data_IF_424087751495
#
_entry.id   IF_424087751495
#
_cell.length_a   1.000
_cell.length_b   1.000
_cell.length_c   1.000
_cell.angle_alpha   90.00
_cell.angle_beta   90.00
_cell.angle_gamma   90.00
#
_symmetry.space_group_name_H-M   'P 1'
#
loop_
_entity.id
_entity.type
_entity.pdbx_description
1 polymer ?
#
# COMPACT_ATOMS: atom_id res chain seq x y z
N UNK A 1 -15.46 2.37 20.54
CA UNK A 1 -14.56 3.41 19.67
C UNK A 1 -14.36 4.58 20.16
N UNK A 2 -13.17 5.47 19.57
CA UNK A 2 -12.62 6.28 20.38
C UNK A 2 -13.14 7.38 19.51
N UNK A 3 -14.08 8.90 19.87
CA UNK A 3 -14.15 9.93 19.53
C UNK A 3 -12.77 10.94 18.82
N UNK A 4 -13.48 11.26 17.49
CA UNK A 4 -11.84 12.01 17.05
C UNK A 4 -11.48 12.84 17.49
N UNK A 5 -12.63 13.63 18.47
CA UNK A 5 -11.90 14.60 19.38
C UNK A 5 -10.86 14.88 20.11
N UNK A 6 -10.95 13.56 20.75
CA UNK A 6 -9.86 12.52 21.69
C UNK A 6 -8.68 12.24 21.12
N UNK A 7 -8.73 11.67 19.62
CA UNK A 7 -7.42 11.10 18.81
C UNK A 7 -6.58 12.43 18.71
N UNK A 8 -7.35 12.88 18.36
CA UNK A 8 -6.29 14.50 17.65
C UNK A 8 -5.77 15.41 18.63
N UNK A 9 -7.17 15.27 20.10
CA UNK A 9 -6.16 16.06 20.85
C UNK A 9 -4.77 15.17 21.87
N UNK A 10 -4.58 13.96 21.99
CA UNK A 10 -3.67 12.48 22.44
C UNK A 10 -2.74 13.09 21.20
N UNK A 11 -2.51 13.41 19.68
CA UNK A 11 -1.61 13.15 19.04
C UNK A 11 -1.17 14.94 19.28
N UNK A 12 -2.23 16.10 19.45
CA UNK A 12 -1.67 17.15 19.33
C UNK A 12 -0.64 17.31 20.81
N UNK A 13 -1.45 16.57 22.04
CA UNK A 13 -0.13 16.29 23.05
C UNK A 13 0.76 16.03 23.33
N UNK A 14 0.99 14.83 22.84
CA UNK A 14 2.52 14.07 21.89
C UNK A 14 2.83 15.03 21.40
N UNK A 15 2.98 15.57 20.50
CA UNK A 15 3.76 16.53 19.88
C UNK A 15 4.15 17.77 20.69
N UNK A 16 2.91 18.39 21.43
CA UNK A 16 3.57 19.87 22.50
C UNK A 16 4.51 19.05 23.57
N UNK A 17 4.42 17.41 23.53
CA UNK A 17 5.75 17.38 24.94
C UNK A 17 6.58 17.17 24.27
N UNK A 18 6.82 17.35 23.14
CA UNK A 18 8.32 16.70 22.02
C UNK A 18 8.42 15.38 21.85
N UNK A 19 7.20 14.65 22.62
CA UNK A 19 7.60 13.07 22.16
C UNK A 19 7.58 12.56 20.89
N UNK A 20 6.85 13.59 19.98
CA UNK A 20 6.52 13.16 18.45
C UNK A 20 7.04 14.89 17.66
N UNK A 21 7.51 14.76 16.38
CA UNK A 21 7.33 15.91 15.83
C UNK A 21 6.36 16.31 15.23
N UNK A 22 5.60 15.43 14.47
CA UNK A 22 4.36 15.23 13.52
C UNK A 22 3.46 13.67 14.22
N UNK A 23 2.61 14.20 13.55
CA UNK A 23 1.45 12.66 12.95
C UNK A 23 1.19 12.50 12.12
N UNK A 24 0.56 10.93 11.46
CA UNK A 24 -0.32 10.91 10.41
C UNK A 24 -1.31 9.42 10.62
N UNK A 25 -1.84 9.45 9.96
CA UNK A 25 -3.09 8.58 9.82
C UNK A 25 -2.56 7.10 9.15
N UNK A 26 -3.25 6.02 9.24
CA UNK A 26 -3.01 4.95 8.32
C UNK A 26 -3.83 3.86 8.21
N UNK A 27 -4.28 3.59 6.91
CA UNK A 27 -5.45 2.98 6.52
C UNK A 27 -6.81 3.44 6.93
N UNK A 28 -6.45 4.97 6.93
CA UNK A 28 -8.23 5.69 6.97
C UNK A 28 -8.50 6.26 5.85
N UNK A 29 -10.07 5.93 5.90
CA UNK A 29 -10.89 7.09 4.25
C UNK A 29 -10.64 8.22 4.25
N UNK A 30 -11.00 8.96 3.08
CA UNK A 30 -10.75 10.13 3.17
C UNK A 30 -11.55 11.19 3.75
N UNK A 31 -12.88 10.50 4.26
CA UNK A 31 -13.91 11.48 5.18
C UNK A 31 -13.29 11.25 6.23
N UNK A 32 -12.26 10.40 7.18
CA UNK A 32 -12.13 10.27 8.41
C UNK A 32 -10.82 11.35 8.75
N UNK A 33 -9.76 11.14 7.41
CA UNK A 33 -8.76 11.84 7.48
C UNK A 33 -9.41 13.40 7.40
N UNK A 34 -10.46 14.01 6.45
CA UNK A 34 -10.70 15.28 6.77
C UNK A 34 -11.45 15.44 7.84
N UNK A 35 -11.90 14.37 8.66
CA UNK A 35 -13.01 14.71 9.79
C UNK A 35 -11.81 15.17 11.06
N UNK A 36 -10.54 14.27 10.76
CA UNK A 36 -9.52 14.95 11.55
C UNK A 36 -9.18 16.03 11.28
N UNK A 37 -8.64 16.71 10.20
CA UNK A 37 -8.27 17.74 9.80
C UNK A 37 -9.15 18.89 10.20
N UNK A 38 -10.37 18.64 10.00
CA UNK A 38 -11.73 19.51 10.51
C UNK A 38 -11.50 20.13 12.09
N UNK A 39 -11.46 18.57 12.32
CA UNK A 39 -11.14 19.20 14.30
C UNK A 39 -10.22 19.49 14.69
N UNK A 40 -9.05 18.67 13.89
CA UNK A 40 -7.65 19.84 14.30
C UNK A 40 -8.10 21.45 14.15
N UNK A 41 -8.70 22.06 13.11
CA UNK A 41 -8.66 23.40 12.96
C UNK A 41 -9.59 23.96 13.78
N UNK A 42 -11.06 23.39 13.96
CA UNK A 42 -11.42 23.49 15.34
C UNK A 42 -11.03 24.03 16.82
N UNK A 43 -10.17 22.81 16.90
CA UNK A 43 -9.98 22.79 18.36
C UNK A 43 -8.06 23.59 18.63
N UNK A 44 -7.64 24.29 16.85
CA UNK A 44 -6.49 24.57 17.10
C UNK A 44 -5.17 23.54 17.42
N UNK A 45 -4.89 22.18 17.04
CA UNK A 45 -3.98 21.37 17.00
C UNK A 45 -3.75 21.46 15.87
N UNK A 46 -2.60 20.40 15.80
CA UNK A 46 -1.74 19.99 14.58
C UNK A 46 -2.28 18.81 13.88
N UNK A 47 -2.40 19.43 12.57
CA UNK A 47 -3.23 18.33 11.82
C UNK A 47 -2.12 17.15 11.02
N UNK A 48 -2.93 15.90 10.82
CA UNK A 48 -2.11 14.96 10.29
C UNK A 48 -1.16 15.34 9.35
N UNK A 49 -0.27 15.34 8.80
CA UNK A 49 0.92 15.59 7.57
C UNK A 49 0.97 14.45 6.48
N UNK A 50 1.13 13.18 7.12
CA UNK A 50 0.36 12.37 5.90
C UNK A 50 -0.62 10.97 6.29
N UNK A 51 -0.70 10.04 5.15
CA UNK A 51 -1.59 9.12 5.25
C UNK A 51 -0.43 7.95 4.67
N UNK A 52 -0.77 6.22 5.55
CA UNK A 52 0.19 5.62 5.61
C UNK A 52 -1.21 4.68 4.53
N UNK A 53 -0.60 4.21 3.13
CA UNK A 53 -2.21 3.08 2.41
C UNK A 53 -1.19 2.38 1.66
N UNK A 54 -1.84 1.45 1.39
CA UNK A 54 -1.69 0.32 0.34
C UNK A 54 -1.42 0.78 -0.91
N UNK A 55 -0.19 0.57 -1.27
CA UNK A 55 -0.06 0.92 -3.06
C UNK A 55 0.61 -0.17 -3.77
N UNK A 56 0.07 -0.55 -5.21
CA UNK A 56 0.57 -1.68 -5.79
C UNK A 56 0.01 -1.99 -7.12
N UNK A 57 0.11 -2.50 -8.30
CA UNK A 57 -0.83 -2.27 -9.21
C UNK A 57 -2.11 -3.32 -9.08
N UNK A 58 -2.47 -3.86 -8.27
CA UNK A 58 -3.68 -4.36 -7.93
C UNK A 58 -4.31 -3.70 -6.92
N UNK A 59 -4.17 -2.66 -6.25
CA UNK A 59 -4.78 -1.59 -5.18
C UNK A 59 -4.32 -0.42 -5.55
N UNK A 60 -4.99 0.02 -5.52
CA UNK A 60 -5.20 1.66 -6.87
C UNK A 60 -5.55 2.45 -6.44
N UNK A 61 -7.39 2.64 -6.24
CA UNK A 61 -8.26 2.93 -5.97
C UNK A 61 -7.84 4.81 -5.19
N UNK A 62 -7.57 4.50 -3.88
CA UNK A 62 -7.20 5.53 -2.99
C UNK A 62 -6.02 6.16 -3.66
N UNK A 63 -5.03 5.53 -3.56
CA UNK A 63 -3.62 6.24 -3.71
C UNK A 63 -4.08 7.07 -5.42
N UNK A 64 -4.10 6.25 -6.55
CA UNK A 64 -4.29 7.50 -7.36
C UNK A 64 -5.48 8.22 -7.44
N UNK A 65 -6.61 7.97 -6.92
CA UNK A 65 -8.03 9.45 -7.14
C UNK A 65 -7.91 9.89 -5.73
N UNK A 66 -8.24 9.76 -4.29
CA UNK A 66 -8.76 10.63 -2.99
C UNK A 66 -7.37 10.94 -2.98
N UNK A 67 -6.20 10.40 -2.81
CA UNK A 67 -4.61 10.82 -2.06
C UNK A 67 -4.29 12.54 -2.81
N UNK A 68 -4.42 12.04 -4.04
CA UNK A 68 -3.96 13.48 -4.73
C UNK A 68 -4.95 14.42 -4.41
N UNK A 69 -6.27 14.15 -4.45
CA UNK A 69 -7.19 15.24 -3.77
C UNK A 69 -6.66 16.27 -2.35
N UNK A 70 -6.38 15.01 -1.29
CA UNK A 70 -6.14 15.33 0.07
C UNK A 70 -4.88 16.67 -0.10
N UNK A 71 -4.13 15.87 -0.81
CA UNK A 71 -2.49 16.85 -1.32
C UNK A 71 -3.02 18.16 -1.33
N UNK A 72 -3.30 18.36 -2.45
CA UNK A 72 -4.21 19.73 -2.88
C UNK A 72 -5.08 20.45 -1.97
N UNK A 73 -5.93 20.15 -1.02
CA UNK A 73 -7.07 20.77 -0.77
C UNK A 73 -6.07 20.84 0.98
N UNK A 74 -5.34 19.82 1.59
CA UNK A 74 -4.88 19.73 3.18
C UNK A 74 -3.42 19.52 3.24
N UNK A 75 -2.95 19.33 2.37
CA UNK A 75 -1.12 19.16 2.30
C UNK A 75 -0.74 17.84 3.02
N UNK A 76 -1.78 17.03 2.99
CA UNK A 76 -1.56 15.70 3.36
C UNK A 76 -0.50 14.93 2.33
N UNK A 77 0.70 14.32 2.63
CA UNK A 77 1.10 13.80 1.98
C UNK A 77 0.68 11.89 1.89
N UNK A 78 1.36 11.16 1.34
CA UNK A 78 0.84 9.52 0.42
C UNK A 78 2.50 9.10 1.11
N UNK A 79 2.55 8.12 1.97
CA UNK A 79 3.05 7.48 2.00
C UNK A 79 2.50 5.80 1.95
N UNK A 80 3.49 5.22 0.85
CA UNK A 80 2.72 4.22 0.22
C UNK A 80 3.54 2.92 1.06
N UNK A 81 2.89 1.47 1.24
CA UNK A 81 3.69 0.46 1.38
C UNK A 81 2.95 -0.69 0.64
N UNK A 82 3.50 -2.06 0.77
CA UNK A 82 3.46 -2.99 0.04
C UNK A 82 3.58 -2.78 -1.49
N UNK A 83 4.33 -2.24 -1.96
CA UNK A 83 4.59 -2.37 -3.72
C UNK A 83 4.46 -3.76 -3.97
N UNK A 84 4.71 -4.51 -3.35
CA UNK A 84 4.51 -6.05 -3.86
C UNK A 84 3.84 -6.73 -2.74
N UNK A 85 2.43 -6.85 -3.01
CA UNK A 85 1.24 -7.48 -2.51
C UNK A 85 2.29 -9.05 -2.87
N UNK A 86 2.02 -9.46 -1.25
CA UNK A 86 2.20 -11.08 -0.93
C UNK A 86 3.45 -11.47 -1.80
N UNK A 87 3.93 -12.00 -0.43
CA UNK A 87 5.58 -12.79 -1.03
C UNK A 87 5.38 -13.96 -2.17
N UNK A 88 4.38 -13.77 -2.88
CA UNK A 88 4.17 -14.69 -4.20
C UNK A 88 5.78 -14.97 -4.96
N UNK A 89 6.38 -13.97 -4.77
CA UNK A 89 6.80 -13.34 -6.06
C UNK A 89 8.60 -13.85 -5.95
N UNK A 90 8.58 -14.55 -4.55
CA UNK A 90 10.22 -15.15 -4.81
C UNK A 90 10.08 -17.01 -5.11
N UNK A 91 9.16 -17.04 -5.54
CA UNK A 91 9.35 -18.54 -6.12
C UNK A 91 9.42 -18.42 -7.67
N UNK A 92 10.26 -19.39 -7.91
CA UNK A 92 10.51 -19.72 -9.23
C UNK A 92 9.18 -20.34 -9.67
N UNK A 93 8.59 -19.32 -10.96
CA UNK A 93 7.43 -20.27 -11.66
C UNK A 93 7.62 -21.50 -12.30
N UNK A 94 7.45 -22.57 -11.33
CA UNK A 94 7.84 -23.48 -11.80
C UNK A 94 5.89 -24.51 -11.72
N UNK A 95 5.65 -25.54 -12.36
CA UNK A 95 4.35 -25.70 -12.80
C UNK A 95 3.00 -25.79 -12.07
N UNK A 96 2.07 -24.58 -12.17
CA UNK A 96 1.00 -24.45 -12.31
C UNK A 96 0.38 -23.96 -10.34
N UNK A 97 1.06 -23.81 -10.14
CA UNK A 97 0.74 -23.92 -8.44
C UNK A 97 1.48 -22.88 -7.84
N UNK A 98 0.97 -21.60 -7.94
CA UNK A 98 1.35 -20.24 -7.05
C UNK A 98 1.48 -20.63 -5.50
N UNK A 99 2.22 -20.60 -4.62
CA UNK A 99 2.05 -20.52 -3.25
C UNK A 99 1.42 -19.16 -2.77
N UNK A 100 0.24 -18.76 -2.45
CA UNK A 100 -0.52 -17.94 -2.42
C UNK A 100 0.37 -17.59 -1.08
N UNK A 101 1.54 -17.52 -0.87
CA UNK A 101 2.28 -17.42 0.68
C UNK A 101 3.86 -16.98 0.47
N UNK A 102 4.02 -15.61 0.43
CA UNK A 102 4.82 -15.40 1.45
C UNK A 102 4.88 -14.59 3.00
N UNK A 103 4.63 -15.23 4.69
CA UNK A 103 5.38 -15.73 4.68
C UNK A 103 5.08 -17.00 5.53
N UNK A 104 5.50 -17.97 5.39
CA UNK A 104 5.86 -19.14 6.02
C UNK A 104 7.49 -19.55 6.71
N UNK A 105 7.66 -19.83 7.63
CA UNK A 105 8.90 -19.88 8.61
C UNK A 105 9.71 -18.62 9.24
N UNK A 106 9.20 -17.83 10.06
CA UNK A 106 9.58 -17.06 10.96
C UNK A 106 9.85 -18.44 12.01
N UNK A 107 10.88 -19.55 12.49
CA UNK A 107 10.89 -20.41 13.57
C UNK A 107 11.67 -19.00 14.46
N UNK A 108 10.02 -18.68 15.49
CA UNK A 108 10.57 -18.45 17.12
C UNK A 108 12.10 -18.98 17.61
N UNK A 109 13.15 -17.81 17.13
CA UNK A 109 14.37 -17.96 18.26
C UNK A 109 14.95 -16.54 19.27
N UNK A 110 13.67 -15.96 19.12
CA UNK A 110 13.80 -14.79 20.11
C UNK A 110 12.32 -14.26 20.49
N UNK A 111 12.20 -14.96 22.00
CA UNK A 111 10.97 -14.03 22.83
C UNK A 111 10.99 -12.76 22.93
N UNK A 112 10.82 -11.99 22.63
CA UNK A 112 11.15 -10.70 22.99
C UNK A 112 9.78 -10.25 23.75
N UNK A 113 9.98 -9.84 25.13
CA UNK A 113 8.80 -9.41 26.01
C UNK A 113 7.97 -8.63 25.33
N UNK A 114 6.91 -8.86 25.44
CA UNK A 114 5.60 -8.24 24.75
C UNK A 114 4.36 -8.96 25.55
N UNK A 115 3.57 -7.79 26.13
CA UNK A 115 2.69 -8.33 27.08
C UNK A 115 1.15 -9.02 26.51
N UNK A 116 1.51 -8.96 24.99
CA UNK A 116 0.16 -9.94 23.94
C UNK A 116 0.64 -11.20 23.93
N UNK A 117 1.04 -12.16 24.67
CA UNK A 117 1.53 -13.36 24.40
C UNK A 117 0.42 -14.78 23.92
N UNK A 118 -1.01 -14.07 24.57
CA UNK A 118 -2.03 -15.31 24.46
C UNK A 118 -2.67 -15.10 23.18
N UNK A 119 -2.66 -14.34 21.81
CA UNK A 119 -3.40 -13.93 20.96
C UNK A 119 -2.35 -14.43 19.53
N UNK A 120 -1.02 -14.86 19.90
CA UNK A 120 0.16 -14.84 19.14
C UNK A 120 -0.04 -15.95 17.93
N UNK A 121 -0.71 -17.09 19.11
CA UNK A 121 -0.67 -18.56 17.70
C UNK A 121 -1.81 -18.64 16.71
N UNK A 122 -2.58 -17.66 16.90
CA UNK A 122 -4.01 -17.36 16.22
C UNK A 122 -3.56 -16.25 14.89
N UNK A 123 -2.38 -15.45 14.93
CA UNK A 123 -2.68 -14.46 14.06
C UNK A 123 -1.28 -14.62 13.23
N UNK A 124 -0.59 -15.98 13.11
CA UNK A 124 0.37 -16.43 11.71
C UNK A 124 -0.88 -16.97 10.84
N UNK A 125 -1.84 -17.64 10.85
CA UNK A 125 -3.17 -17.85 10.17
C UNK A 125 -3.68 -16.60 9.65
N UNK A 126 -4.15 -15.68 10.55
CA UNK A 126 -4.61 -14.47 10.36
C UNK A 126 -4.01 -13.30 8.97
N UNK A 127 -2.58 -13.51 9.11
CA UNK A 127 -1.99 -13.12 8.03
C UNK A 127 -1.58 -13.87 6.76
N UNK A 128 -2.13 -14.58 6.65
CA UNK A 128 -2.46 -15.74 5.74
C UNK A 128 -3.78 -15.84 5.02
N UNK A 129 -5.11 -14.97 6.02
CA UNK A 129 -6.38 -15.24 5.69
C UNK A 129 -6.83 -14.37 4.94
N UNK A 130 -6.42 -13.35 5.41
CA UNK A 130 -6.99 -11.76 4.41
C UNK A 130 -6.47 -11.89 2.99
N UNK A 131 -5.64 -12.38 2.40
CA UNK A 131 -5.79 -12.25 1.44
C UNK A 131 -6.69 -13.23 0.56
N UNK A 132 -6.61 -15.17 1.13
CA UNK A 132 -7.59 -15.81 0.83
C UNK A 132 -8.99 -15.83 1.03
N UNK A 133 -9.22 -14.99 2.42
CA UNK A 133 -10.76 -14.70 2.13
C UNK A 133 -11.32 -13.72 1.29
N UNK A 134 -10.64 -13.02 0.64
CA UNK A 134 -11.48 -11.72 0.05
C UNK A 134 -11.59 -12.27 -1.82
N UNK A 135 -10.64 -12.94 -2.23
CA UNK A 135 -10.80 -13.51 -3.62
C UNK A 135 -11.31 -14.81 -4.06
N UNK A 136 -12.40 -14.91 -4.91
CA UNK A 136 -13.06 -15.98 -5.34
C UNK A 136 -11.77 -16.43 -6.10
N UNK A 137 -11.73 -18.02 -5.87
CA UNK A 137 -10.78 -18.74 -6.79
C UNK A 137 -10.50 -18.50 -8.55
N UNK A 138 -11.80 -17.50 -8.77
CA UNK A 138 -11.51 -17.28 -10.23
C UNK A 138 -10.26 -15.89 -10.38
N UNK A 139 -10.94 -15.20 -9.84
CA UNK A 139 -10.22 -13.78 -9.62
C UNK A 139 -8.69 -13.79 -9.31
N UNK A 140 -8.36 -15.12 -8.48
CA UNK A 140 -6.64 -14.93 -8.21
C UNK A 140 -6.40 -15.40 -8.96
N UNK A 141 -6.85 -16.52 -10.23
CA UNK A 141 -6.66 -17.13 -11.23
C UNK A 141 -5.68 -15.93 -12.44
N UNK A 142 -7.34 -15.41 -12.83
CA UNK A 142 -6.63 -14.02 -13.76
C UNK A 142 -6.10 -13.18 -13.01
N UNK A 143 -6.12 -12.92 -11.54
CA UNK A 143 -4.49 -12.36 -10.61
C UNK A 143 -2.99 -12.94 -11.60
N UNK A 144 -3.30 -14.01 -11.46
CA UNK A 144 -2.36 -14.76 -11.33
C UNK A 144 -1.28 -14.81 -13.15
N UNK A 145 -2.58 -14.60 -14.36
CA UNK A 145 -2.25 -14.70 -15.39
C UNK A 145 -1.66 -13.21 -15.45
N UNK A 146 -2.23 -12.32 -14.83
CA UNK A 146 -1.78 -10.58 -15.36
C UNK A 146 -0.05 -10.85 -14.67
N UNK A 147 -0.26 -11.56 -13.66
CA UNK A 147 1.45 -11.31 -12.99
C UNK A 147 2.27 -11.99 -14.25
N UNK A 148 2.41 -13.06 -14.52
CA UNK A 148 2.73 -13.75 -15.29
C UNK A 148 3.15 -12.86 -16.34
N UNK A 149 1.99 -12.36 -17.30
CA UNK A 149 2.37 -11.26 -18.50
C UNK A 149 3.12 -10.36 -17.93
N UNK A 150 3.13 -9.32 -16.64
CA UNK A 150 4.21 -8.78 -16.34
C UNK A 150 5.45 -9.11 -16.01
N UNK A 151 6.01 -10.33 -15.44
CA UNK A 151 7.01 -10.91 -15.54
C UNK A 151 8.14 -11.14 -17.24
N UNK A 152 6.75 -11.72 -17.46
CA UNK A 152 7.71 -11.63 -19.41
C UNK A 152 8.08 -10.09 -19.71
N UNK A 153 7.04 -9.38 -19.12
CA UNK A 153 7.77 -8.02 -19.56
C UNK A 153 9.06 -7.51 -18.85
N UNK A 154 8.86 -8.02 -17.67
CA UNK A 154 10.21 -7.28 -16.60
C UNK A 154 10.98 -8.04 -17.30
N UNK A 155 11.03 -9.28 -17.79
CA UNK A 155 11.79 -10.20 -18.55
C UNK A 155 13.01 -9.26 -19.86
N UNK A 156 11.74 -8.78 -20.51
CA UNK A 156 12.42 -8.26 -21.68
C UNK A 156 12.94 -6.92 -21.11
N UNK A 157 12.37 -6.51 -20.28
CA UNK A 157 13.41 -5.05 -19.76
C UNK A 157 15.01 -5.27 -18.89
N UNK A 158 15.10 -6.92 -18.37
CA UNK A 158 16.28 -6.68 -17.89
C UNK A 158 16.38 -6.59 -16.28
N UNK A 159 14.69 -6.60 -15.72
CA UNK A 159 14.63 -6.28 -14.20
C UNK A 159 13.75 -7.46 -13.57
N UNK A 160 13.92 -7.67 -12.39
CA UNK A 160 13.11 -8.27 -11.73
C UNK A 160 11.73 -7.72 -11.14
N UNK A 161 10.34 -8.76 -11.31
CA UNK A 161 9.05 -8.18 -11.07
C UNK A 161 9.41 -7.33 -9.93
N UNK A 162 9.66 -7.59 -9.08
CA UNK A 162 10.00 -6.72 -7.94
C UNK A 162 10.26 -5.56 -7.90
N UNK A 163 11.73 -5.18 -9.12
CA UNK A 163 11.89 -3.56 -9.28
C UNK A 163 10.80 -3.14 -9.91
N UNK A 164 10.37 -3.65 -11.03
CA UNK A 164 9.41 -3.30 -11.84
C UNK A 164 7.95 -2.52 -11.37
N UNK A 165 7.76 -3.49 -10.04
CA UNK A 165 6.62 -2.90 -9.09
C UNK A 165 7.02 -1.77 -8.68
N UNK A 166 8.01 -1.86 -7.88
CA UNK A 166 7.99 -0.48 -7.46
C UNK A 166 8.45 0.26 -7.64
N UNK A 167 9.47 0.36 -9.02
CA UNK A 167 9.43 1.54 -10.09
C UNK A 167 8.01 1.84 -10.61
N UNK A 168 6.72 1.07 -11.08
CA UNK A 168 5.70 1.26 -11.51
C UNK A 168 4.99 2.38 -9.99
N UNK A 169 5.44 1.93 -8.86
CA UNK A 169 4.79 2.57 -7.54
C UNK A 169 5.58 3.81 -7.31
N UNK A 170 6.83 3.72 -7.70
CA UNK A 170 7.50 5.39 -7.66
C UNK A 170 7.19 6.37 -8.36
N UNK A 171 6.67 5.66 -9.74
CA UNK A 171 6.05 6.56 -11.14
C UNK A 171 4.95 7.58 -10.91
N UNK A 172 4.70 7.15 -9.67
CA UNK A 172 3.45 8.13 -9.28
C UNK A 172 3.73 9.27 -8.83
N UNK A 173 3.78 10.38 -9.21
CA UNK A 173 3.72 11.82 -8.35
C UNK A 173 3.30 12.23 -7.24
N UNK A 174 2.21 11.72 -6.86
CA UNK A 174 1.48 11.34 -5.57
C UNK A 174 1.92 10.34 -4.63
N UNK A 175 3.25 9.63 -4.78
CA UNK A 175 3.59 9.06 -4.13
C UNK A 175 4.81 9.82 -3.60
N UNK A 176 4.78 10.52 -2.14
CA UNK A 176 6.57 11.09 -1.75
C UNK A 176 7.46 9.63 -1.03
N UNK A 177 6.68 8.87 -0.17
CA UNK A 177 6.91 7.94 0.01
C UNK A 177 6.51 6.23 0.01
N UNK A 178 7.72 5.44 -0.39
CA UNK A 178 7.51 3.96 -0.42
C UNK A 178 8.33 3.16 0.03
N UNK A 179 7.67 2.81 1.51
CA UNK A 179 8.02 1.77 2.10
C UNK A 179 8.15 0.02 1.89
N UNK A 180 9.51 -0.28 2.05
CA UNK A 180 10.00 -1.49 1.43
C UNK A 180 10.41 -2.16 2.90
N UNK A 181 9.94 -3.32 2.41
CA UNK A 181 10.23 -4.11 3.37
C UNK A 181 11.05 -5.39 2.44
N UNK A 182 12.50 -5.71 3.30
CA UNK A 182 13.68 -6.89 3.33
C UNK A 182 14.04 -7.39 4.48
N UNK A 183 14.40 -9.20 4.03
CA UNK A 183 14.42 -10.03 5.26
C UNK A 183 16.32 -9.74 4.66
N UNK A 184 16.54 -9.78 3.85
CA UNK A 184 18.02 -9.79 3.41
C UNK A 184 18.71 -8.45 2.97
N UNK A 185 19.94 -8.49 3.02
CA UNK A 185 20.67 -7.13 2.42
C UNK A 185 20.94 -7.39 0.92
N UNK A 186 20.62 -8.67 0.35
CA UNK A 186 20.69 -8.21 -1.54
C UNK A 186 19.33 -8.37 -1.77
N UNK A 187 17.96 -8.80 -0.95
CA UNK A 187 16.69 -8.44 -1.31
C UNK A 187 16.63 -6.69 -1.67
N UNK A 188 16.99 -5.94 -0.38
CA UNK A 188 17.05 -4.36 -0.10
C UNK A 188 18.10 -3.73 -1.03
N UNK A 189 19.11 -4.42 -1.55
CA UNK A 189 19.67 -4.14 -3.20
C UNK A 189 19.31 -3.68 -4.24
N UNK A 190 18.40 -5.11 -4.77
CA UNK A 190 17.97 -5.14 -5.52
C UNK A 190 16.01 -4.46 -5.59
N UNK A 191 16.07 -3.57 -4.65
CA UNK A 191 14.87 -3.16 -4.40
C UNK A 191 15.35 -1.71 -4.43
N UNK A 192 16.63 -1.25 -3.65
CA UNK A 192 17.29 0.53 -4.39
C UNK A 192 17.47 0.22 -5.78
N UNK A 193 18.00 -0.87 -6.56
CA UNK A 193 18.08 -0.87 -7.84
C UNK A 193 17.08 -0.51 -8.80
N UNK A 194 15.60 -0.97 -8.52
CA UNK A 194 14.62 -0.61 -9.14
C UNK A 194 14.62 1.29 -9.40
N UNK A 195 15.13 2.34 -8.27
CA UNK A 195 14.91 3.59 -8.53
C UNK A 195 15.82 3.65 -10.54
N UNK A 196 16.39 2.73 -11.18
CA UNK A 196 17.12 3.12 -12.19
C UNK A 196 16.36 2.97 -13.42
N UNK A 197 15.13 2.15 -13.09
CA UNK A 197 14.26 1.67 -14.03
C UNK A 197 12.92 2.96 -14.47
N UNK A 198 12.98 3.73 -13.55
CA UNK A 198 11.91 4.46 -13.29
C UNK A 198 12.38 5.74 -14.69
N UNK A 199 13.26 6.00 -15.17
CA UNK A 199 13.81 6.50 -16.48
C UNK A 199 13.48 5.65 -17.44
N UNK A 200 13.35 4.38 -17.59
CA UNK A 200 12.97 3.17 -18.60
C UNK A 200 11.64 3.12 -18.78
N UNK A 201 10.99 3.55 -17.84
CA UNK A 201 9.45 3.59 -17.63
C UNK A 201 9.02 4.10 -18.73
N UNK A 202 9.01 4.16 -20.04
CA UNK A 202 8.16 5.31 -20.97
C UNK A 202 6.91 4.67 -21.12
N UNK A 203 5.62 5.97 -21.62
CA UNK A 203 4.57 5.59 -21.90
C UNK A 203 4.26 4.90 -22.47
N UNK A 204 5.06 4.00 -23.33
CA UNK A 204 4.54 2.62 -24.44
C UNK A 204 4.24 1.65 -22.94
N UNK A 205 5.30 1.54 -22.33
CA UNK A 205 5.52 0.51 -21.27
C UNK A 205 3.91 0.82 -20.19
N UNK A 206 4.10 1.64 -19.43
CA UNK A 206 3.22 2.53 -19.06
C UNK A 206 2.00 1.92 -19.41
N UNK A 207 1.38 1.94 -21.03
CA UNK A 207 0.08 2.12 -21.40
C UNK A 207 -0.01 0.43 -21.85
N UNK A 208 0.90 -0.43 -21.67
CA UNK A 208 1.07 -2.12 -22.10
C UNK A 208 1.16 -2.55 -20.55
N UNK A 209 1.39 -1.98 -19.68
CA UNK A 209 1.10 -2.21 -17.94
C UNK A 209 -0.56 -2.39 -17.58
N UNK A 210 -1.36 -1.19 -18.65
CA UNK A 210 -2.49 -0.46 -17.75
C UNK A 210 -3.46 -1.31 -18.86
N UNK A 211 -2.87 -1.68 -19.69
CA UNK A 211 -3.37 -2.85 -20.93
C UNK A 211 -3.34 -4.37 -19.92
N UNK A 212 -2.68 -4.99 -19.28
CA UNK A 212 -2.22 -6.04 -18.70
C UNK A 212 -3.18 -6.09 -17.22
N UNK A 213 -3.14 -4.63 -16.42
CA UNK A 213 -3.82 -4.21 -15.49
C UNK A 213 -5.36 -4.66 -15.68
N UNK A 214 -5.51 -3.73 -16.11
CA UNK A 214 -7.34 -3.47 -17.00
C UNK A 214 -8.02 -3.02 -15.44
N UNK A 215 -7.29 -2.04 -14.41
CA UNK A 215 -7.85 -1.79 -13.09
C UNK A 215 -7.52 -0.50 -12.71
N UNK A 216 -7.35 0.25 -14.03
CA UNK A 216 -6.93 2.04 -14.11
C UNK A 216 -8.45 2.49 -13.10
N UNK A 217 -8.24 3.21 -11.61
CA UNK A 217 -9.24 3.78 -11.19
C UNK A 217 -10.00 4.43 -11.73
N UNK A 218 -11.24 4.82 -11.54
CA UNK A 218 -12.07 5.59 -12.64
C UNK A 218 -12.92 5.99 -11.34
N UNK A 219 -13.07 7.91 -11.46
CA UNK A 219 -14.49 8.50 -10.24
C UNK A 219 -15.92 7.67 -10.55
N UNK A 220 -16.35 7.17 -9.54
CA UNK A 220 -17.63 7.03 -9.73
C UNK A 220 -18.26 8.30 -9.83
N UNK A 221 -19.27 8.28 -10.90
CA UNK A 221 -20.08 9.40 -11.29
C UNK A 221 -21.22 10.39 -10.34
N UNK A 222 -21.05 11.47 -10.01
CA UNK A 222 -21.47 12.14 -9.29
C UNK A 222 -22.85 11.92 -9.35
N UNK A 223 -23.42 11.42 -8.30
CA UNK A 223 -25.34 10.84 -8.44
C UNK A 223 -25.62 12.07 -7.62
N UNK A 224 -26.30 12.97 -8.54
CA UNK A 224 -26.96 14.16 -8.64
C UNK A 224 -28.40 13.51 -7.90
N UNK A 225 -28.62 13.92 -6.01
CA UNK A 225 -30.06 13.80 -5.43
C UNK A 225 -30.95 13.99 -6.09
N UNK A 226 -31.02 14.85 -7.00
CA UNK A 226 -31.88 15.55 -7.70
C UNK A 226 -32.41 14.15 -8.52
N UNK A 227 -31.36 13.45 -9.27
CA UNK A 227 -31.62 11.80 -10.25
C UNK A 227 -32.05 10.97 -9.12
N UNK A 228 -32.53 10.61 -8.31
CA UNK A 228 -32.67 10.21 -7.37
C UNK A 228 -34.23 9.79 -6.69
N UNK A 229 -35.01 11.35 -6.96
CA UNK A 229 -36.40 11.37 -6.84
C UNK A 229 -36.77 11.63 -8.01
#
# INVERSE_FOLDING_TARGET
MCPMEEVVRAMNHVISQGWALYWGTARWSMVEVMEAYTNCRTFNCVTPICEQSEYHMFCRDKTELYMPELYNKIGVGLMAWAPLTMGLLSGKIEDGALPLVARSSFKNKYSSFSWTEDETTNKELQCTTWARERLQPEETRKQQEKIRDISLMAEKLGCTLTQLSIAWCLKNESVQCLLLGATTVDQLYESIQSLQLIPKLNTNLMTELERILENKPTRPPIVSTLALR
#
